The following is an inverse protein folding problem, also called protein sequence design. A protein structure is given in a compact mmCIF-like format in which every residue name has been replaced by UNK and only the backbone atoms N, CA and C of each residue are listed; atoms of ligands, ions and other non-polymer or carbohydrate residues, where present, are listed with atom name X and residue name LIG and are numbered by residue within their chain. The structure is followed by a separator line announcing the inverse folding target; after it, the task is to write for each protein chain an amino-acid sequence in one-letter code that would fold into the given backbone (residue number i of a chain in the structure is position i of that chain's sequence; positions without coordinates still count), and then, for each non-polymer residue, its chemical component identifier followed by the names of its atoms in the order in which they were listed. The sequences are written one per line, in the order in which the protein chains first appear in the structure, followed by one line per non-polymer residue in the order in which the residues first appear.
data_IF_262437823128
#
_entry.id   IF_262437823128
#
_cell.length_a   1.000
_cell.length_b   1.000
_cell.length_c   1.000
_cell.angle_alpha   90.00
_cell.angle_beta   90.00
_cell.angle_gamma   90.00
#
_symmetry.space_group_name_H-M   'P 1'
#
loop_
_entity.id
_entity.type
_entity.pdbx_description
1 polymer ?
#
# COMPACT_ATOMS: atom_id res chain seq x y z
N UNK A 1 2.98 -5.69 0.99
CA UNK A 1 4.06 -4.77 0.98
C UNK A 1 5.20 -4.53 1.77
N UNK A 2 6.37 -4.18 1.77
CA UNK A 2 7.23 -3.86 3.26
C UNK A 2 7.95 -2.72 2.64
N UNK A 3 7.86 -1.46 3.02
CA UNK A 3 9.00 -0.30 3.15
C UNK A 3 10.08 -0.44 4.27
N UNK A 4 11.01 0.06 3.69
CA UNK A 4 12.49 0.03 4.23
C UNK A 4 13.38 0.95 4.29
N UNK A 5 14.08 1.77 5.14
CA UNK A 5 15.22 2.86 4.99
C UNK A 5 15.56 3.62 6.44
N UNK A 6 16.00 4.00 6.23
CA UNK A 6 16.76 5.55 6.89
C UNK A 6 15.73 6.81 7.01
N UNK A 7 15.40 7.06 7.95
CA UNK A 7 14.48 8.51 7.83
C UNK A 7 15.82 9.07 8.32
N UNK A 8 15.14 10.65 8.19
CA UNK A 8 16.20 11.65 8.37
C UNK A 8 17.08 12.10 9.83
N UNK A 9 16.44 11.34 11.09
CA UNK A 9 16.98 11.35 12.10
C UNK A 9 17.94 10.06 12.36
N UNK A 10 18.30 9.06 11.76
CA UNK A 10 19.07 7.83 11.48
C UNK A 10 18.05 6.63 12.06
N UNK A 11 17.50 6.56 11.61
CA UNK A 11 16.43 5.60 12.82
C UNK A 11 16.14 4.63 11.32
N UNK A 12 16.58 3.47 11.70
CA UNK A 12 16.15 2.30 10.52
C UNK A 12 14.11 2.19 10.72
N UNK A 13 13.88 1.99 9.39
CA UNK A 13 12.65 1.72 9.88
C UNK A 13 12.16 0.26 8.93
N UNK A 14 11.53 -0.30 9.28
CA UNK A 14 10.82 -1.73 8.84
C UNK A 14 9.57 -1.36 8.83
N UNK A 15 8.51 -1.12 7.86
CA UNK A 15 7.03 -1.50 7.52
C UNK A 15 6.28 -2.32 6.57
N UNK A 16 5.60 -2.78 7.30
CA UNK A 16 5.06 -3.89 6.61
C UNK A 16 3.31 -3.51 5.99
N UNK A 17 2.62 -3.59 5.01
CA UNK A 17 1.02 -3.37 4.81
C UNK A 17 0.91 -4.77 3.89
N UNK A 18 -0.49 -5.38 4.64
CA UNK A 18 -0.81 -6.47 3.53
C UNK A 18 -1.86 -5.95 2.76
N UNK A 19 -1.79 -6.02 1.32
CA UNK A 19 -3.01 -5.19 0.40
C UNK A 19 -3.72 -6.23 -0.03
N UNK A 20 -5.52 -6.15 -0.51
CA UNK A 20 -6.01 -7.42 -0.18
C UNK A 20 -6.76 -6.23 -1.77
N UNK A 21 -6.85 -7.19 -2.73
CA UNK A 21 -8.03 -6.37 -3.64
C UNK A 21 -8.74 -7.34 -4.45
N UNK A 22 -10.17 -6.97 -4.59
CA UNK A 22 -11.33 -7.79 -4.99
C UNK A 22 -11.57 -7.11 -6.53
N UNK A 23 -12.58 -8.11 -7.47
CA UNK A 23 -12.94 -7.68 -8.66
C UNK A 23 -14.47 -6.95 -8.43
N UNK A 24 -14.25 -5.32 -8.67
CA UNK A 24 -15.23 -5.12 -8.80
C UNK A 24 -16.53 -4.96 -10.24
N UNK A 25 -17.58 -5.37 -10.09
CA UNK A 25 -18.88 -5.38 -11.55
C UNK A 25 -17.90 -3.94 -12.37
N UNK A 26 -17.99 -4.94 -13.89
CA UNK A 26 -17.71 -3.55 -14.96
C UNK A 26 -16.57 -3.06 -15.10
N UNK A 27 -15.51 -4.12 -14.41
CA UNK A 27 -14.11 -4.16 -14.79
C UNK A 27 -13.30 -2.99 -13.55
N UNK A 28 -14.03 -2.54 -12.76
CA UNK A 28 -13.56 -1.91 -11.38
C UNK A 28 -12.96 -2.98 -10.05
N UNK A 29 -12.16 -2.19 -9.40
CA UNK A 29 -11.43 -2.86 -8.73
C UNK A 29 -11.44 -2.27 -7.07
N UNK A 30 -11.48 -2.98 -6.24
CA UNK A 30 -11.45 -2.49 -4.44
C UNK A 30 -9.83 -3.09 -3.72
N UNK A 31 -9.25 -2.02 -3.36
CA UNK A 31 -8.01 -2.10 -2.41
C UNK A 31 -8.56 -1.98 -1.04
N UNK A 32 -8.03 -2.83 -0.39
CA UNK A 32 -7.94 -2.70 1.52
C UNK A 32 -6.54 -2.95 1.99
N UNK A 33 -6.33 -2.01 2.94
CA UNK A 33 -4.77 -1.79 3.85
C UNK A 33 -4.79 -2.10 4.92
N UNK A 34 -4.01 -3.44 4.97
CA UNK A 34 -3.85 -3.54 6.06
C UNK A 34 -2.48 -3.29 7.03
N UNK A 35 -2.47 -2.39 7.83
CA UNK A 35 -0.95 -2.38 8.29
C UNK A 35 -0.73 -3.50 9.13
N UNK A 36 0.44 -3.92 9.18
CA UNK A 36 1.29 -5.00 9.86
C UNK A 36 2.37 -4.70 10.72
N UNK A 37 2.59 -3.32 10.84
CA UNK A 37 3.99 -2.80 11.86
C UNK A 37 3.12 -1.78 12.50
N UNK A 38 3.45 -1.92 13.59
CA UNK A 38 2.62 -0.55 14.46
C UNK A 38 2.86 0.96 14.24
N UNK A 39 2.32 1.31 14.16
CA UNK A 39 2.49 3.16 13.81
C UNK A 39 2.95 3.08 12.36
N UNK A 40 2.61 2.38 11.78
CA UNK A 40 2.63 2.45 10.25
C UNK A 40 1.58 3.77 9.87
N UNK A 41 1.93 4.10 8.68
CA UNK A 41 1.46 5.94 8.57
C UNK A 41 0.40 4.98 7.52
N UNK A 42 -1.23 5.25 7.70
CA UNK A 42 -2.14 5.00 7.26
C UNK A 42 -2.39 6.05 5.74
N UNK A 43 -3.43 5.91 4.90
CA UNK A 43 -4.19 6.98 4.44
C UNK A 43 -5.50 7.04 5.12
N UNK A 44 -6.26 8.11 5.02
CA UNK A 44 -7.76 8.50 5.42
C UNK A 44 -8.72 7.20 5.14
N UNK A 45 -8.84 6.78 4.14
CA UNK A 45 -9.50 6.15 4.00
C UNK A 45 -8.68 4.65 3.59
N UNK A 46 -9.27 3.54 4.84
CA UNK A 46 -8.77 2.19 4.83
C UNK A 46 -8.74 1.38 3.34
N UNK A 47 -9.44 2.19 2.26
CA UNK A 47 -10.58 1.19 1.05
C UNK A 47 -10.16 1.90 -0.16
N UNK A 48 -9.36 1.72 -1.02
CA UNK A 48 -9.62 2.47 -2.27
C UNK A 48 -10.18 1.92 -3.67
N UNK A 49 -10.86 2.57 -4.03
CA UNK A 49 -12.07 2.11 -5.15
C UNK A 49 -11.09 2.24 -6.70
N UNK A 50 -11.44 1.81 -7.64
CA UNK A 50 -11.01 2.19 -8.68
C UNK A 50 -11.85 2.14 -9.74
N UNK A 51 -12.32 2.72 -10.91
CA UNK A 51 -13.57 2.91 -11.86
C UNK A 51 -13.20 1.69 -13.40
N UNK A 52 -11.89 1.52 -13.40
CA UNK A 52 -11.56 0.70 -14.37
C UNK A 52 -10.00 -0.08 -14.08
N UNK A 53 -9.76 -1.33 -14.83
CA UNK A 53 -8.35 -1.71 -14.48
C UNK A 53 -8.44 -2.81 -13.57
N UNK A 54 -9.23 -2.94 -13.05
CA UNK A 54 -9.60 -4.12 -12.01
C UNK A 54 -8.74 -3.80 -10.82
N UNK A 55 -8.40 -5.38 -10.31
CA UNK A 55 -7.80 -5.47 -9.05
C UNK A 55 -6.20 -5.30 -9.04
N UNK A 56 -5.55 -5.07 -10.24
CA UNK A 56 -4.30 -4.65 -10.47
C UNK A 56 -3.74 -3.09 -10.23
N UNK A 57 -4.97 -2.61 -11.05
CA UNK A 57 -4.80 -1.07 -10.67
C UNK A 57 -5.48 -0.58 -9.63
N UNK A 58 -6.25 -1.23 -8.90
CA UNK A 58 -6.43 -0.34 -7.31
C UNK A 58 -5.42 -1.04 -6.36
N UNK A 59 -4.78 -2.08 -6.45
CA UNK A 59 -3.28 -2.44 -5.82
C UNK A 59 -2.09 -1.52 -6.51
N UNK A 60 -2.22 -1.24 -7.05
CA UNK A 60 -0.99 -0.05 -7.87
C UNK A 60 -1.67 1.59 -7.44
N UNK A 61 -2.79 1.82 -7.43
CA UNK A 61 -3.55 2.79 -6.68
C UNK A 61 -3.18 2.89 -5.09
N UNK A 62 -3.06 2.42 -4.31
CA UNK A 62 -3.38 1.57 -3.18
C UNK A 62 -1.53 2.00 -2.64
N UNK A 63 -0.76 1.18 -3.49
CA UNK A 63 0.82 1.11 -3.24
C UNK A 63 1.46 2.57 -3.05
N UNK A 64 1.36 2.93 -4.10
CA UNK A 64 1.34 4.79 -4.72
C UNK A 64 1.15 5.49 -3.59
N UNK A 65 -0.61 5.14 -3.33
CA UNK A 65 -0.93 6.37 -1.65
C UNK A 65 -0.07 5.95 -0.45
N UNK A 66 0.05 4.53 -0.62
CA UNK A 66 1.00 4.43 0.81
C UNK A 66 2.18 4.79 0.65
N UNK A 67 3.15 4.97 -0.34
CA UNK A 67 4.70 5.40 -0.33
C UNK A 67 4.52 6.64 -0.29
N UNK A 68 3.58 7.30 -0.85
CA UNK A 68 3.34 9.20 -0.67
C UNK A 68 3.49 9.74 0.74
N UNK A 69 2.16 8.92 1.61
CA UNK A 69 2.42 9.77 2.60
C UNK A 69 3.82 9.90 3.64
N UNK A 70 3.70 11.04 4.23
CA UNK A 70 4.87 11.66 4.79
C UNK A 70 5.80 10.76 5.57
N UNK A 71 5.52 9.95 6.20
CA UNK A 71 6.06 9.31 6.94
C UNK A 71 7.05 8.06 6.32
N UNK A 72 6.75 7.59 4.68
CA UNK A 72 6.95 6.43 4.14
C UNK A 72 7.62 7.47 3.02
N UNK A 73 8.10 8.67 2.87
CA UNK A 73 8.80 9.33 1.76
C UNK A 73 10.27 8.92 1.62
N UNK A 74 10.73 8.65 0.97
CA UNK A 74 12.27 8.16 0.45
C UNK A 74 12.75 6.94 1.07
N UNK A 75 11.35 5.98 1.53
CA UNK A 75 11.27 4.91 2.00
C UNK A 75 11.96 3.78 0.67
N UNK A 76 12.66 2.98 0.58
CA UNK A 76 13.15 1.70 -0.90
C UNK A 76 11.36 0.73 -0.47
N UNK A 77 10.85 0.20 -1.59
CA UNK A 77 9.47 0.24 -1.72
C UNK A 77 9.27 -1.85 -2.07
N UNK A 78 9.23 -2.25 -1.84
CA UNK A 78 8.93 -4.11 -1.65
C UNK A 78 8.02 -4.49 -2.28
N UNK A 79 7.17 -4.66 -2.99
CA UNK A 79 5.34 -5.51 -3.58
C UNK A 79 6.10 -6.76 -3.53
N UNK A 80 5.44 -7.60 -2.96
CA UNK A 80 5.49 -9.49 -2.95
C UNK A 80 3.91 -9.63 -2.84
N UNK A 81 3.77 -10.29 -4.47
CA UNK A 81 3.24 -10.57 -4.90
C UNK A 81 2.66 -11.83 -4.57
N UNK A 82 1.89 -12.56 -3.51
CA UNK A 82 2.12 -14.19 -3.68
C UNK A 82 0.80 -14.38 -4.68
N UNK A 83 0.96 -15.31 -5.40
CA UNK A 83 -0.20 -15.91 -6.27
C UNK A 83 -0.52 -17.07 -5.58
N UNK A 84 -1.91 -17.09 -5.34
CA UNK A 84 -2.35 -18.18 -4.94
C UNK A 84 -2.20 -19.25 -5.76
#
# INVERSE_FOLDING_TARGET
MRLTGILNDGAEVYRSYYLVADFGAHGSGIASIIPLSLGAPMPDDDRMAVKYGGEETALKAVAEAIKALPGNQGLEVRVVINPE
#
